data_IF_685145201789
#
_entry.id   IF_685145201789
#
_cell.length_a   1.000
_cell.length_b   1.000
_cell.length_c   1.000
_cell.angle_alpha   90.00
_cell.angle_beta   90.00
_cell.angle_gamma   90.00
#
_symmetry.space_group_name_H-M   'P 1'
#
loop_
_entity.id
_entity.type
_entity.pdbx_description
1 polymer ?
#
# COMPACT_ATOMS: atom_id res chain seq x y z
N UNK A 1 -3.56 15.54 12.25
CA UNK A 1 -3.36 14.14 12.00
C UNK A 1 -4.70 13.63 12.75
N UNK A 2 -4.93 12.50 11.71
CA UNK A 2 -6.10 11.29 12.01
C UNK A 2 -5.73 10.34 13.38
N UNK A 3 -6.58 10.15 14.36
CA UNK A 3 -6.23 9.04 15.11
C UNK A 3 -6.77 7.37 14.48
N UNK A 4 -6.24 6.67 14.62
CA UNK A 4 -6.73 5.48 14.26
C UNK A 4 -8.05 4.61 14.86
N UNK A 5 -8.01 4.93 15.96
CA UNK A 5 -9.38 4.72 16.46
C UNK A 5 -10.78 5.39 16.27
N UNK A 6 -10.71 6.84 16.15
CA UNK A 6 -11.52 7.55 15.48
C UNK A 6 -12.10 7.61 14.29
N UNK A 7 -11.06 6.71 13.41
CA UNK A 7 -10.96 6.74 12.01
C UNK A 7 -11.50 5.30 11.70
N UNK A 8 -11.76 4.03 12.79
CA UNK A 8 -12.12 2.84 12.60
C UNK A 8 -13.39 2.46 13.51
N UNK A 9 -13.61 3.28 14.26
CA UNK A 9 -14.98 3.18 15.02
C UNK A 9 -16.09 3.32 14.52
N UNK A 10 -16.12 4.10 13.44
CA UNK A 10 -17.26 4.56 12.80
C UNK A 10 -17.64 4.27 11.49
N UNK A 11 -17.05 3.03 11.13
CA UNK A 11 -16.88 2.37 9.36
C UNK A 11 -18.26 1.89 8.94
N UNK A 12 -19.33 2.07 8.31
CA UNK A 12 -20.02 1.55 7.76
C UNK A 12 -19.97 0.57 6.61
N UNK A 13 -19.28 -0.54 6.71
CA UNK A 13 -18.72 -1.79 6.08
C UNK A 13 -19.66 -2.70 6.10
N UNK A 14 -19.30 -3.40 4.90
CA UNK A 14 -19.96 -4.71 4.84
C UNK A 14 -18.66 -6.16 4.53
N UNK A 15 -17.30 -5.66 4.59
CA UNK A 15 -16.52 -6.70 4.32
C UNK A 15 -15.03 -5.78 4.38
N UNK A 16 -13.92 -6.72 4.42
CA UNK A 16 -12.89 -6.24 4.19
C UNK A 16 -11.72 -7.05 3.36
N UNK A 17 -11.09 -6.30 2.61
CA UNK A 17 -10.45 -7.24 1.64
C UNK A 17 -8.59 -6.48 2.61
N UNK A 18 -7.74 -7.57 2.35
CA UNK A 18 -6.12 -7.50 2.96
C UNK A 18 -5.77 -7.55 1.06
N UNK A 19 -4.98 -6.54 0.94
CA UNK A 19 -3.95 -6.60 0.04
C UNK A 19 -2.02 -6.53 0.05
N UNK A 20 -1.42 -7.08 -0.81
CA UNK A 20 -0.19 -6.81 -0.67
C UNK A 20 0.54 -6.32 -2.03
N UNK A 21 1.54 -5.69 -2.00
CA UNK A 21 2.12 -5.49 -3.25
C UNK A 21 3.58 -4.86 -3.16
N UNK A 22 3.91 -4.02 -4.03
CA UNK A 22 5.45 -3.70 -4.05
C UNK A 22 6.56 -4.99 -3.60
N UNK A 23 6.16 -5.44 -3.54
CA UNK A 23 6.91 -7.07 -3.11
C UNK A 23 6.95 -8.21 -4.09
N UNK A 24 8.02 -9.53 -4.32
CA UNK A 24 7.51 -10.84 -4.14
C UNK A 24 7.43 -10.98 -6.17
N UNK A 25 7.43 -11.93 -6.74
CA UNK A 25 7.31 -12.15 -7.90
C UNK A 25 6.91 -10.99 -8.85
N UNK A 26 5.86 -10.81 -8.84
CA UNK A 26 4.91 -10.11 -9.29
C UNK A 26 5.46 -8.70 -9.40
N UNK A 27 5.73 -7.76 -8.32
CA UNK A 27 6.57 -6.78 -8.85
C UNK A 27 8.29 -6.88 -8.93
N UNK A 28 8.78 -7.85 -8.89
CA UNK A 28 10.25 -8.39 -9.77
C UNK A 28 9.58 -8.53 -11.04
N UNK A 29 8.81 -9.24 -11.70
CA UNK A 29 8.98 -8.95 -12.72
C UNK A 29 8.42 -7.77 -13.71
N UNK A 30 7.48 -7.04 -12.93
CA UNK A 30 6.87 -5.61 -13.71
C UNK A 30 8.43 -4.75 -13.38
N UNK A 31 9.10 -4.79 -12.15
CA UNK A 31 10.33 -4.00 -12.30
C UNK A 31 11.36 -4.47 -14.02
N UNK A 32 11.61 -5.47 -14.18
CA UNK A 32 12.11 -6.41 -15.36
C UNK A 32 12.06 -5.68 -16.48
N UNK A 33 10.72 -6.08 -16.76
CA UNK A 33 9.85 -5.45 -17.70
C UNK A 33 10.54 -4.26 -17.98
N UNK A 34 9.77 -3.24 -16.96
CA UNK A 34 10.14 -1.48 -16.97
C UNK A 34 11.68 -1.22 -17.39
N UNK A 35 12.33 -1.56 -16.38
CA UNK A 35 13.56 -1.31 -17.00
C UNK A 35 14.22 -2.03 -18.34
N UNK A 36 13.90 -2.88 -18.82
CA UNK A 36 13.95 -3.73 -20.13
C UNK A 36 13.70 -2.37 -21.31
N UNK A 37 12.45 -2.27 -20.79
CA UNK A 37 11.70 -1.38 -21.71
C UNK A 37 12.64 0.34 -21.51
N UNK A 38 12.64 0.75 -20.39
CA UNK A 38 13.41 1.90 -20.50
C UNK A 38 14.98 2.09 -21.04
N UNK A 39 15.32 1.20 -21.00
CA UNK A 39 16.63 0.24 -21.83
C UNK A 39 16.66 0.73 -23.39
N UNK A 40 15.28 0.31 -24.07
CA UNK A 40 14.92 0.33 -25.07
C UNK A 40 14.79 1.69 -25.35
N UNK A 41 13.65 2.46 -24.57
CA UNK A 41 13.69 3.96 -25.06
C UNK A 41 14.89 4.59 -24.86
N UNK A 42 15.94 4.35 -23.78
CA UNK A 42 17.35 5.25 -23.61
C UNK A 42 17.84 4.96 -24.91
N UNK A 43 17.99 3.99 -25.43
CA UNK A 43 18.39 3.70 -26.93
C UNK A 43 17.94 4.64 -28.03
N UNK A 44 16.41 4.46 -28.28
CA UNK A 44 15.54 5.39 -29.03
C UNK A 44 16.22 6.71 -29.20
N UNK A 45 16.23 7.23 -28.07
CA UNK A 45 16.53 9.05 -27.85
C UNK A 45 17.46 8.86 -28.37
N UNK A 46 18.59 8.18 -28.22
CA UNK A 46 19.88 8.65 -28.78
C UNK A 46 20.14 8.92 -30.73
N UNK A 47 19.44 8.35 -31.16
CA UNK A 47 18.72 8.48 -32.59
C UNK A 47 17.66 9.23 -32.90
N UNK A 48 16.72 9.63 -31.92
CA UNK A 48 15.59 10.36 -31.89
C UNK A 48 15.73 11.82 -32.43
N UNK A 49 14.94 12.25 -33.09
CA UNK A 49 14.53 13.87 -33.31
C UNK A 49 14.57 14.98 -32.10
N UNK A 50 15.06 15.59 -31.92
CA UNK A 50 14.26 16.64 -30.79
C UNK A 50 13.12 16.77 -30.14
N UNK A 51 12.46 16.94 -31.19
CA UNK A 51 10.59 16.73 -31.22
C UNK A 51 10.42 15.58 -30.63
N UNK A 52 10.67 14.84 -30.00
CA UNK A 52 10.27 13.44 -29.95
C UNK A 52 11.00 13.09 -28.26
N UNK A 53 12.23 14.09 -28.04
CA UNK A 53 12.51 13.76 -26.81
C UNK A 53 11.53 13.87 -25.30
N UNK A 54 11.21 14.94 -25.59
CA UNK A 54 9.90 14.98 -24.33
C UNK A 54 8.97 14.02 -23.84
N UNK A 55 8.63 13.52 -25.31
CA UNK A 55 7.66 12.14 -24.85
C UNK A 55 8.31 10.86 -24.38
N UNK A 56 9.06 10.46 -24.72
CA UNK A 56 10.40 9.41 -24.34
C UNK A 56 10.61 9.48 -22.97
N UNK A 57 11.58 11.01 -22.73
CA UNK A 57 11.55 11.48 -20.83
C UNK A 57 10.63 10.89 -20.11
N UNK A 58 9.06 12.11 -20.89
CA UNK A 58 8.27 11.13 -19.75
C UNK A 58 7.32 9.90 -19.67
N UNK A 59 7.96 9.22 -20.56
CA UNK A 59 7.62 7.86 -20.74
C UNK A 59 8.95 6.82 -19.72
N UNK A 60 9.92 7.01 -19.83
CA UNK A 60 10.96 6.78 -18.58
C UNK A 60 10.37 7.29 -17.50
N UNK A 61 10.36 8.53 -17.07
CA UNK A 61 9.89 8.47 -16.12
C UNK A 61 8.61 7.87 -15.56
N UNK A 62 7.61 7.79 -16.11
CA UNK A 62 6.22 7.20 -15.67
C UNK A 62 6.82 5.76 -15.65
N UNK A 63 7.49 4.81 -16.27
CA UNK A 63 7.70 3.50 -16.00
C UNK A 63 9.50 3.42 -14.80
N UNK A 64 9.79 4.80 -14.76
CA UNK A 64 10.53 4.69 -13.10
C UNK A 64 10.10 4.98 -11.88
N UNK A 65 8.95 5.64 -11.97
CA UNK A 65 7.86 5.97 -10.96
C UNK A 65 6.98 4.63 -10.91
N UNK A 66 6.65 4.33 -11.51
CA UNK A 66 5.57 2.73 -11.10
C UNK A 66 6.93 1.65 -10.30
N UNK A 67 8.06 1.83 -10.45
CA UNK A 67 8.78 0.98 -9.98
C UNK A 67 9.52 1.51 -8.74
N UNK A 68 9.31 2.51 -8.26
CA UNK A 68 9.80 3.48 -7.32
C UNK A 68 8.81 3.30 -5.82
N UNK A 69 9.40 2.07 -5.25
CA UNK A 69 9.06 1.60 -3.88
C UNK A 69 8.53 2.59 -2.80
N UNK A 70 9.36 4.22 -2.72
CA UNK A 70 9.43 5.09 -1.88
C UNK A 70 8.08 5.94 -2.33
N UNK A 71 7.80 5.88 -3.58
CA UNK A 71 6.16 6.42 -4.20
C UNK A 71 5.29 6.13 -4.36
N UNK A 72 5.78 4.73 -4.59
CA UNK A 72 4.42 3.67 -5.26
C UNK A 72 3.17 3.78 -4.02
N UNK A 73 1.96 3.40 -4.52
CA UNK A 73 1.34 2.97 -3.19
C UNK A 73 0.45 1.85 -3.58
N UNK A 74 0.40 0.80 -3.24
CA UNK A 74 -0.80 -0.48 -3.63
C UNK A 74 -1.94 0.10 -4.11
N UNK A 75 -2.26 1.05 -3.61
CA UNK A 75 -3.58 1.77 -4.11
C UNK A 75 -3.63 3.08 -3.82
N UNK A 76 -4.40 3.65 -5.48
CA UNK A 76 -3.74 5.60 -5.01
C UNK A 76 -4.94 5.99 -4.99
N UNK A 77 -5.12 7.65 -4.67
CA UNK A 77 -6.16 8.39 -4.70
C UNK A 77 -7.29 7.87 -5.20
N UNK A 78 -7.21 7.72 -6.58
CA UNK A 78 -8.17 7.41 -7.95
C UNK A 78 -8.55 5.86 -7.26
N UNK A 79 -7.98 5.19 -6.37
CA UNK A 79 -8.90 3.85 -6.21
C UNK A 79 -7.88 2.71 -6.80
N UNK A 80 -6.90 3.91 -7.85
CA UNK A 80 -6.29 2.44 -8.90
C UNK A 80 -4.96 1.48 -7.92
N UNK A 81 -5.80 0.05 -8.36
CA UNK A 81 -4.57 -0.74 -7.84
C UNK A 81 -3.04 -0.51 -8.23
N UNK A 82 -2.01 -0.45 -7.89
CA UNK A 82 -0.77 -0.86 -8.41
C UNK A 82 -0.59 -2.13 -8.87
N UNK A 83 0.00 -2.18 -9.83
CA UNK A 83 0.06 -3.71 -11.20
C UNK A 83 0.91 -4.94 -10.24
N UNK A 84 1.57 -4.28 -9.32
CA UNK A 84 2.11 -5.93 -8.67
C UNK A 84 1.15 -5.89 -7.32
N UNK A 85 -0.05 -5.46 -7.06
CA UNK A 85 -1.14 -5.85 -5.99
C UNK A 85 -1.83 -6.96 -5.92
N UNK A 86 -2.00 -7.90 -4.85
CA UNK A 86 -2.40 -9.13 -4.98
C UNK A 86 -3.34 -9.11 -3.89
N UNK A 87 -4.70 -9.62 -3.83
CA UNK A 87 -5.74 -9.74 -2.99
C UNK A 87 -5.18 -10.89 -1.87
N UNK A 88 -4.86 -10.69 -1.02
CA UNK A 88 -4.65 -11.62 0.08
C UNK A 88 -5.67 -12.79 1.12
N UNK A 89 -6.73 -11.88 1.58
CA UNK A 89 -7.57 -12.35 2.53
C UNK A 89 -8.90 -11.20 2.10
N UNK A 90 -10.02 -12.33 2.51
CA UNK A 90 -11.29 -11.85 2.36
C UNK A 90 -11.91 -11.87 3.49
N UNK A 91 -12.42 -10.95 4.66
CA UNK A 91 -13.04 -10.92 5.66
C UNK A 91 -14.24 -10.89 5.58
N UNK A 92 -15.64 -11.39 6.07
CA UNK A 92 -16.81 -10.78 6.26
C UNK A 92 -17.06 -10.03 7.61
N UNK A 93 -18.09 -9.20 7.27
CA UNK A 93 -17.96 -8.17 8.99
C UNK A 93 -17.53 -8.84 10.42
N UNK A 94 -18.34 -9.75 10.15
CA UNK A 94 -18.40 -10.40 11.54
C UNK A 94 -17.07 -11.57 11.88
N UNK A 95 -16.10 -11.57 10.67
CA UNK A 95 -15.10 -12.56 11.35
C UNK A 95 -13.80 -12.72 12.17
N UNK A 96 -13.97 -13.26 12.94
CA UNK A 96 -13.10 -13.16 14.43
C UNK A 96 -12.23 -12.34 13.85
N UNK A 97 -11.29 -13.03 12.91
CA UNK A 97 -10.09 -12.36 13.07
C UNK A 97 -9.96 -10.71 11.95
N UNK A 98 -11.13 -10.78 11.74
CA UNK A 98 -11.19 -8.94 11.07
C UNK A 98 -11.52 -8.20 12.98
N UNK A 99 -12.33 -9.13 13.28
CA UNK A 99 -12.50 -8.03 14.87
C UNK A 99 -11.54 -7.77 15.63
N UNK A 100 -10.76 -8.87 15.64
CA UNK A 100 -9.68 -9.14 16.43
C UNK A 100 -8.36 -8.00 15.84
N UNK A 101 -8.50 -7.62 14.30
CA UNK A 101 -7.29 -6.58 13.40
C UNK A 101 -8.25 -5.63 14.14
N UNK A 102 -9.39 -5.07 14.03
CA UNK A 102 -10.32 -3.78 14.43
C UNK A 102 -10.19 -3.42 16.16
N UNK A 103 -9.81 -4.22 16.73
CA UNK A 103 -9.78 -4.48 18.40
C UNK A 103 -8.39 -4.14 18.63
N UNK A 104 -7.38 -4.04 17.64
CA UNK A 104 -5.90 -4.11 17.64
C UNK A 104 -5.66 -2.42 17.26
N UNK A 105 -6.47 -1.87 16.00
CA UNK A 105 -6.52 -0.68 15.62
C UNK A 105 -7.53 0.74 16.43
N UNK A 106 -7.92 -0.26 17.49
CA UNK A 106 -8.57 0.89 18.60
C UNK A 106 -8.17 0.38 19.58
N UNK A 107 -7.03 0.41 19.88
CA UNK A 107 -6.01 0.52 20.57
C UNK A 107 -5.98 1.67 20.98
N UNK A 108 -6.18 2.08 22.50
CA UNK A 108 -5.83 3.53 22.91
C UNK A 108 -4.05 3.97 22.49
N UNK A 109 -4.35 5.43 22.05
CA UNK A 109 -2.95 5.83 21.11
C UNK A 109 -2.25 6.55 22.98
N UNK A 110 -0.91 5.78 23.18
CA UNK A 110 -0.53 6.92 24.07
C UNK A 110 1.03 7.37 23.14
N UNK A 111 1.80 6.76 22.35
CA UNK A 111 2.79 7.68 22.13
C UNK A 111 2.67 7.18 20.60
N UNK A 112 3.76 8.03 19.34
CA UNK A 112 3.98 7.50 18.17
C UNK A 112 5.68 7.36 18.63
N UNK A 113 6.27 6.43 18.17
CA UNK A 113 7.48 6.51 17.73
C UNK A 113 7.74 6.64 16.05
N UNK A 114 9.00 7.43 15.92
CA UNK A 114 9.16 8.01 14.30
C UNK A 114 10.56 6.91 13.79
N UNK A 115 10.70 5.91 13.13
CA UNK A 115 11.59 5.64 12.33
C UNK A 115 12.05 6.22 11.16
N UNK A 116 13.71 6.33 11.60
CA UNK A 116 14.27 7.41 10.41
C UNK A 116 14.02 7.05 8.98
N UNK A 117 13.73 5.67 8.73
CA UNK A 117 13.17 5.45 7.35
C UNK A 117 12.01 5.94 6.51
N UNK A 118 12.35 6.16 4.98
CA UNK A 118 11.06 6.36 4.41
C UNK A 118 10.12 5.19 4.23
N UNK A 119 8.53 5.77 4.41
CA UNK A 119 8.02 4.78 4.60
C UNK A 119 7.63 3.52 3.12
N UNK A 120 7.32 2.78 3.26
CA UNK A 120 7.36 1.29 1.90
C UNK A 120 5.98 0.86 2.33
N UNK A 121 4.76 1.39 1.59
CA UNK A 121 3.36 0.86 1.74
C UNK A 121 3.10 -0.20 0.91
N UNK A 122 3.63 -1.43 1.70
CA UNK A 122 3.28 -2.93 0.82
C UNK A 122 2.00 -3.84 1.47
N UNK A 123 1.76 -3.24 2.18
CA UNK A 123 0.35 -3.79 2.64
C UNK A 123 -1.07 -2.92 2.79
N UNK A 124 -2.52 -3.72 2.90
CA UNK A 124 -3.58 -2.32 3.31
C UNK A 124 -4.60 -3.18 3.36
N UNK A 125 -5.63 -2.98 4.44
CA UNK A 125 -6.64 -3.07 4.40
C UNK A 125 -7.83 -2.29 3.86
N UNK A 126 -8.40 -2.78 3.33
CA UNK A 126 -9.73 -1.94 2.25
C UNK A 126 -10.91 -2.49 2.71
N UNK A 127 -12.14 -1.67 3.34
CA UNK A 127 -13.23 -1.54 3.78
C UNK A 127 -13.99 -1.37 2.19
N UNK A 128 -15.04 -2.20 2.42
CA UNK A 128 -15.69 -2.20 1.23
C UNK A 128 -17.36 -2.18 1.99
N UNK A 129 -18.02 -1.31 0.97
CA UNK A 129 -19.79 -1.38 1.47
C UNK A 129 -20.26 -2.94 0.36
N UNK A 130 -21.46 -2.97 0.39
CA UNK A 130 -22.39 -4.06 0.18
C UNK A 130 -22.33 -3.66 -1.19
N UNK A 131 -22.70 -2.86 -2.02
CA UNK A 131 -22.22 -2.28 -3.39
C UNK A 131 -21.11 -2.31 -4.10
N UNK A 132 -19.75 -3.28 -3.11
CA UNK A 132 -18.50 -3.36 -3.83
C UNK A 132 -17.71 -2.03 -4.29
N UNK A 133 -18.11 -1.00 -3.24
CA UNK A 133 -17.43 -0.05 -3.41
C UNK A 133 -16.72 0.75 -1.97
N UNK A 134 -15.40 1.01 -2.48
CA UNK A 134 -14.31 1.13 -1.24
C UNK A 134 -14.71 2.27 -0.78
N UNK A 135 -14.54 2.49 0.99
CA UNK A 135 -15.18 2.95 1.40
C UNK A 135 -14.12 3.75 2.21
N UNK A 136 -13.21 2.84 3.00
CA UNK A 136 -11.39 3.45 3.01
C UNK A 136 -10.41 2.58 3.36
N UNK A 137 -9.45 2.91 2.99
CA UNK A 137 -8.14 2.46 2.80
C UNK A 137 -7.27 2.27 3.87
N UNK A 138 -6.16 1.66 4.54
CA UNK A 138 -5.57 1.89 5.50
C UNK A 138 -4.28 1.21 4.59
N UNK A 139 -3.32 2.05 4.13
CA UNK A 139 -1.97 1.83 3.32
C UNK A 139 -1.51 1.27 4.98
N UNK A 140 -0.51 0.16 4.93
CA UNK A 140 0.50 0.04 5.94
C UNK A 140 2.18 -0.14 5.66
N UNK A 141 2.91 0.88 6.65
CA UNK A 141 4.54 0.06 6.26
C UNK A 141 4.83 -0.09 7.63
N UNK A 142 5.17 -1.39 7.64
CA UNK A 142 5.37 -2.30 8.56
C UNK A 142 6.99 -1.48 9.36
N UNK A 143 7.84 -1.09 8.08
CA UNK A 143 9.24 -0.54 8.70
C UNK A 143 9.50 0.72 9.34
N UNK A 144 8.04 1.38 9.07
CA UNK A 144 8.62 2.55 10.07
C UNK A 144 6.94 2.89 10.90
N UNK A 145 6.05 2.09 10.59
CA UNK A 145 4.99 1.99 11.57
C UNK A 145 4.41 3.04 10.98
N UNK A 146 3.74 3.51 9.81
CA UNK A 146 3.18 4.46 9.59
C UNK A 146 2.07 3.89 8.42
N UNK A 147 0.56 4.48 8.90
CA UNK A 147 -0.24 4.12 8.38
C UNK A 147 -0.85 5.62 7.82
N UNK A 148 -1.39 5.29 6.36
CA UNK A 148 -2.01 6.66 5.01
C UNK A 148 -3.64 5.69 4.57
N UNK A 149 -4.40 7.09 4.80
CA UNK A 149 -5.79 6.65 4.45
C UNK A 149 -5.75 6.89 2.70
N UNK A 150 -7.22 6.99 2.34
CA UNK A 150 -7.45 6.71 0.83
C UNK A 150 -7.08 7.96 0.48
N UNK A 151 -7.21 9.44 0.89
CA UNK A 151 -6.26 10.74 0.82
C UNK A 151 -4.94 10.46 0.89
N UNK A 152 -4.61 9.86 1.11
CA UNK A 152 -2.85 9.52 1.61
C UNK A 152 -2.34 10.78 2.90
N UNK A 153 -3.37 10.67 3.37
CA UNK A 153 -3.15 11.64 4.99
C UNK A 153 -2.80 10.61 6.10
N UNK A 154 -2.01 11.06 6.77
CA UNK A 154 -1.07 10.00 7.41
C UNK A 154 -1.93 10.10 8.47
N UNK A 155 -1.92 8.58 9.17
CA UNK A 155 -2.57 8.34 10.55
C UNK A 155 -2.09 8.19 11.50
N UNK A 156 -2.33 8.79 12.51
CA UNK A 156 -1.60 8.32 14.20
C UNK A 156 -1.74 7.19 14.80
N UNK A 157 -0.57 6.38 14.71
CA UNK A 157 -1.19 5.14 15.32
C UNK A 157 0.57 4.82 16.41
N UNK A 158 -0.04 4.00 17.22
CA UNK A 158 1.15 3.59 18.44
C UNK A 158 1.73 2.48 17.61
N UNK A 159 3.32 3.23 17.80
CA UNK A 159 4.31 1.70 17.64
C UNK A 159 3.42 0.22 18.13
N UNK A 160 3.10 -0.01 19.53
CA UNK A 160 3.23 -0.95 20.05
C UNK A 160 1.59 -1.85 19.39
N UNK A 161 0.86 -1.54 18.42
CA UNK A 161 0.05 -1.65 18.05
C UNK A 161 0.85 -2.68 16.49
N UNK A 162 2.08 -2.23 16.18
CA UNK A 162 2.29 -2.81 14.47
C UNK A 162 2.73 -4.19 14.67
N UNK A 163 3.69 -4.55 15.49
CA UNK A 163 4.07 -5.90 16.02
C UNK A 163 2.43 -6.88 16.35
N UNK A 164 1.73 -6.77 16.88
CA UNK A 164 0.32 -7.18 16.68
C UNK A 164 -0.51 -7.26 15.14
N UNK A 165 -0.44 -6.41 14.64
CA UNK A 165 -1.36 -6.00 13.64
C UNK A 165 -0.06 -6.99 12.52
N UNK A 166 1.15 -6.98 12.67
CA UNK A 166 1.74 -7.72 11.39
C UNK A 166 1.71 -9.06 11.66
N UNK A 167 1.90 -9.35 13.16
CA UNK A 167 0.97 -11.36 13.47
C UNK A 167 0.04 -11.53 12.73
N UNK A 168 -1.47 -10.77 12.63
CA UNK A 168 -2.52 -10.86 12.47
C UNK A 168 -2.75 -10.91 10.54
N UNK A 169 -1.67 -9.86 10.37
CA UNK A 169 -1.76 -9.81 8.33
C UNK A 169 -1.01 -11.54 8.14
N UNK A 170 0.18 -11.78 9.17
CA UNK A 170 0.97 -12.96 8.38
C UNK A 170 0.38 -14.38 8.74
N UNK A 171 -0.89 -14.03 9.86
CA UNK A 171 -1.38 -15.33 10.33
C UNK A 171 -2.88 -15.82 8.83
N UNK A 172 -3.24 -14.42 8.11
CA UNK A 172 -4.17 -14.65 6.79
C UNK A 172 -3.63 -14.79 5.89
N UNK A 173 -2.14 -14.56 5.71
CA UNK A 173 -1.18 -15.42 4.23
C UNK A 173 -0.51 -14.09 3.77
N UNK A 174 -0.39 -13.04 4.66
CA UNK A 174 0.70 -11.98 4.06
C UNK A 174 2.18 -12.30 4.43
N UNK A 175 2.84 -12.18 3.53
CA UNK A 175 4.45 -12.30 3.04
C UNK A 175 5.22 -11.12 4.09
N UNK A 176 4.69 -10.99 4.89
CA UNK A 176 5.68 -9.65 5.72
C UNK A 176 6.97 -10.10 6.00
N UNK A 177 8.42 -9.33 5.33
CA UNK A 177 9.30 -9.86 5.73
C UNK A 177 9.53 -9.41 7.22
N UNK A 178 10.67 -9.81 8.24
CA UNK A 178 11.40 -9.25 9.29
C UNK A 178 12.43 -8.80 8.59
N UNK A 179 11.88 -7.40 8.89
CA UNK A 179 13.25 -6.68 8.59
C UNK A 179 14.44 -6.55 10.05
#
# INVERSE_FOLDING_TARGET
MKNISNYVTNLNFEYAITYSGLRGKKFHDLKEVNEKEIKRIKKELASSRYVQIPKLNKQIEALEEEINIYRALIIDKNETFHKSTEKVYKFEKEDKQLQSILEILNTKFEEQTFAMCPPVFRDAIVFYSNEHKIIRILQLCFSCWWIKDENNQDIQVDHKIFPLLKHKLIEVGHKIEEE
#
